data_IF_848699794213
#
_entry.id   IF_848699794213
#
_cell.length_a   1.000
_cell.length_b   1.000
_cell.length_c   1.000
_cell.angle_alpha   90.00
_cell.angle_beta   90.00
_cell.angle_gamma   90.00
#
_symmetry.space_group_name_H-M   'P 1'
#
loop_
_entity.id
_entity.type
_entity.pdbx_description
1 polymer ?
#
# COMPACT_ATOMS: atom_id res chain seq x y z
N UNK A 1 -13.86 -10.13 -2.60
CA UNK A 1 -12.84 -10.53 -3.28
C UNK A 1 -12.41 -10.75 -1.39
N UNK A 2 -11.66 -12.28 -1.36
CA UNK A 2 -10.97 -12.17 0.26
C UNK A 2 -9.60 -12.23 0.12
N UNK A 3 -9.20 -10.97 0.70
CA UNK A 3 -7.84 -10.45 0.29
C UNK A 3 -6.82 -11.17 1.84
N UNK A 4 -6.09 -11.75 1.57
CA UNK A 4 -5.29 -12.43 2.91
C UNK A 4 -4.08 -11.37 2.84
N UNK A 5 -3.45 -10.73 4.32
CA UNK A 5 -2.82 -10.30 4.64
C UNK A 5 -1.73 -11.21 5.01
N UNK A 6 -0.67 -11.26 3.58
CA UNK A 6 0.42 -12.12 3.90
C UNK A 6 1.76 -11.23 4.13
N UNK A 7 2.14 -11.02 5.52
CA UNK A 7 3.09 -10.76 6.21
C UNK A 7 4.20 -11.63 5.96
N UNK A 8 5.24 -10.93 4.89
CA UNK A 8 6.01 -12.68 4.46
C UNK A 8 7.37 -11.86 5.21
N UNK A 9 7.87 -13.07 5.61
CA UNK A 9 9.36 -12.98 6.29
C UNK A 9 10.25 -12.49 5.39
N UNK A 10 10.02 -11.61 4.18
CA UNK A 10 11.12 -11.35 2.81
C UNK A 10 12.26 -10.94 3.62
N UNK A 11 13.41 -11.55 3.55
CA UNK A 11 14.59 -10.34 3.63
C UNK A 11 14.58 -9.76 2.42
N UNK A 12 14.69 -8.21 2.38
CA UNK A 12 14.92 -7.46 1.14
C UNK A 12 13.36 -7.23 -0.05
N UNK A 13 13.35 -6.15 -0.35
CA UNK A 13 12.26 -5.77 -0.95
C UNK A 13 12.32 -7.15 -2.72
N UNK A 14 11.43 -8.42 -2.37
CA UNK A 14 11.48 -9.27 -3.03
C UNK A 14 10.01 -8.54 -4.66
N UNK A 15 10.94 -8.89 -5.85
CA UNK A 15 9.73 -8.62 -7.02
C UNK A 15 8.72 -8.81 -6.94
N UNK A 16 7.60 -8.45 -7.01
CA UNK A 16 6.36 -9.04 -7.08
C UNK A 16 5.86 -10.25 -7.27
N UNK A 17 6.55 -10.76 -8.77
CA UNK A 17 6.96 -12.40 -9.31
C UNK A 17 6.87 -13.12 -8.00
N UNK A 18 7.62 -12.94 -7.21
CA UNK A 18 8.49 -13.86 -5.85
C UNK A 18 7.68 -13.70 -4.94
N UNK A 19 6.67 -12.73 -4.83
CA UNK A 19 6.00 -12.18 -4.08
C UNK A 19 4.44 -13.39 -4.20
N UNK A 20 4.12 -13.29 -5.21
CA UNK A 20 2.84 -14.14 -5.91
C UNK A 20 3.39 -15.94 -6.02
N UNK A 21 4.58 -16.45 -5.91
CA UNK A 21 4.79 -17.49 -5.81
C UNK A 21 5.16 -17.96 -4.58
N UNK A 22 5.54 -17.32 -3.65
CA UNK A 22 5.40 -17.43 -1.88
C UNK A 22 3.44 -17.55 -1.48
N UNK A 23 3.31 -16.54 -1.81
CA UNK A 23 1.61 -16.60 -1.62
C UNK A 23 0.84 -18.14 -1.91
N UNK A 24 1.48 -17.76 -3.41
CA UNK A 24 0.15 -19.46 -4.02
C UNK A 24 1.25 -21.10 -3.49
N UNK A 25 2.09 -20.87 -3.38
CA UNK A 25 2.78 -22.53 -3.50
C UNK A 25 3.21 -22.56 -1.71
N UNK A 26 3.46 -21.23 -0.87
CA UNK A 26 3.95 -21.56 0.79
C UNK A 26 3.26 -21.29 1.24
N UNK A 27 2.60 -20.41 0.90
CA UNK A 27 1.02 -19.78 2.33
C UNK A 27 0.25 -20.29 1.79
N UNK A 28 -0.36 -19.98 0.99
CA UNK A 28 -2.24 -20.62 0.66
C UNK A 28 -1.87 -21.42 -0.55
N UNK A 29 -1.08 -23.39 -0.42
CA UNK A 29 -1.57 -23.97 -1.73
C UNK A 29 -2.44 -24.14 -1.72
N UNK A 30 -3.51 -24.16 -1.19
CA UNK A 30 -4.66 -24.58 -1.41
C UNK A 30 -6.12 -23.13 -1.75
N UNK A 31 -5.37 -22.51 -2.09
CA UNK A 31 -6.24 -21.47 -2.79
C UNK A 31 -5.74 -20.78 -3.86
N UNK A 32 -6.46 -20.84 -5.03
CA UNK A 32 -6.27 -20.16 -6.32
C UNK A 32 -5.66 -18.77 -6.20
N UNK A 33 -4.86 -18.77 -5.67
CA UNK A 33 -3.91 -16.75 -5.71
C UNK A 33 -4.06 -17.06 -7.31
N UNK A 34 -4.13 -15.88 -7.82
CA UNK A 34 -3.99 -14.92 -9.33
C UNK A 34 -3.34 -14.04 -9.08
N UNK A 35 -3.20 -13.27 -8.05
CA UNK A 35 -2.41 -12.07 -8.53
C UNK A 35 -1.67 -12.05 -6.61
N UNK A 36 -0.99 -10.66 -7.19
CA UNK A 36 -0.64 -9.64 -5.56
C UNK A 36 -0.35 -8.11 -5.28
N UNK A 37 -0.57 -7.83 -4.78
CA UNK A 37 -1.13 -6.26 -4.40
C UNK A 37 0.01 -5.52 -3.31
N UNK A 38 0.28 -4.56 -3.33
CA UNK A 38 0.79 -4.06 -2.15
C UNK A 38 -0.20 -3.73 -1.20
N UNK A 39 -0.18 -3.43 0.12
CA UNK A 39 -1.15 -2.53 0.86
C UNK A 39 -0.85 -1.68 0.88
N UNK A 40 -2.30 -0.93 0.88
CA UNK A 40 -1.77 1.07 1.26
C UNK A 40 -1.35 1.44 2.01
N UNK A 41 -1.63 0.65 3.05
CA UNK A 41 -0.65 1.03 4.93
C UNK A 41 0.27 0.72 5.18
N UNK A 42 1.53 0.88 6.18
CA UNK A 42 2.46 -0.04 6.83
C UNK A 42 1.72 -0.80 7.61
N UNK A 43 1.75 -1.73 8.49
CA UNK A 43 2.03 -2.76 9.62
C UNK A 43 3.16 -2.61 10.53
N UNK A 44 2.85 -2.64 11.82
CA UNK A 44 3.74 -2.76 12.49
C UNK A 44 3.80 -4.49 13.26
N UNK A 45 4.78 -5.17 13.37
CA UNK A 45 4.79 -6.39 13.42
C UNK A 45 6.17 -6.62 14.15
N UNK A 46 5.38 -7.56 15.61
CA UNK A 46 6.48 -7.23 16.73
C UNK A 46 6.89 -9.09 16.72
N UNK A 47 7.70 -8.92 17.77
CA UNK A 47 8.49 -10.48 17.57
C UNK A 47 9.12 -11.28 16.16
N UNK A 48 8.94 -10.64 15.42
CA UNK A 48 9.84 -11.01 14.21
C UNK A 48 10.84 -11.80 14.21
N UNK A 49 10.31 -13.33 14.20
CA UNK A 49 10.87 -14.74 13.56
C UNK A 49 11.89 -14.78 12.38
N UNK A 50 13.60 -14.92 12.89
CA UNK A 50 13.85 -15.68 11.07
C UNK A 50 13.70 -17.33 11.01
N UNK A 51 13.48 -17.93 9.83
CA UNK A 51 13.54 -18.94 9.63
C UNK A 51 14.20 -20.05 10.36
N UNK A 52 13.38 -21.20 10.95
CA UNK A 52 14.13 -21.90 11.94
C UNK A 52 14.76 -21.24 13.17
N UNK A 53 14.08 -20.46 13.68
CA UNK A 53 14.58 -19.64 15.31
C UNK A 53 13.62 -20.14 15.73
N UNK A 54 13.93 -20.91 17.35
CA UNK A 54 12.33 -21.16 18.21
C UNK A 54 12.05 -19.76 18.99
N UNK A 55 13.01 -18.52 18.79
CA UNK A 55 13.13 -16.99 19.86
C UNK A 55 12.62 -16.23 18.86
N UNK A 56 12.03 -15.55 19.30
CA UNK A 56 11.71 -14.10 18.80
C UNK A 56 11.60 -13.19 19.23
N UNK A 57 12.15 -12.71 20.18
CA UNK A 57 11.92 -11.59 20.92
C UNK A 57 13.62 -10.35 20.08
N UNK A 58 12.53 -10.10 19.09
CA UNK A 58 13.02 -9.02 18.34
C UNK A 58 12.23 -7.70 18.63
N UNK A 59 12.91 -6.60 17.96
CA UNK A 59 12.08 -4.98 17.98
C UNK A 59 11.11 -4.98 16.87
N UNK A 60 9.90 -4.42 17.31
CA UNK A 60 8.94 -3.81 16.42
C UNK A 60 9.45 -3.71 14.82
N UNK A 61 8.88 -4.40 13.76
CA UNK A 61 9.25 -3.79 12.17
C UNK A 61 8.03 -3.34 11.73
N UNK A 62 8.19 -1.82 11.13
CA UNK A 62 7.32 -1.68 10.28
C UNK A 62 7.38 -1.68 9.04
N UNK A 63 6.47 -2.70 8.27
CA UNK A 63 6.56 -3.06 7.05
C UNK A 63 5.19 -2.78 6.00
N UNK A 64 5.50 -2.32 4.29
CA UNK A 64 4.14 -2.80 4.11
C UNK A 64 3.79 -3.98 3.23
N UNK A 65 2.96 -4.69 3.86
CA UNK A 65 2.71 -6.45 3.17
C UNK A 65 2.01 -6.36 2.23
N UNK A 66 2.14 -7.42 1.12
CA UNK A 66 1.21 -7.68 0.32
C UNK A 66 0.29 -8.46 0.48
N UNK A 67 -0.87 -8.30 -0.53
CA UNK A 67 -2.06 -9.12 -0.30
C UNK A 67 -2.24 -9.83 -1.52
N UNK A 68 -2.29 -11.40 -1.00
CA UNK A 68 -3.07 -12.35 -1.82
C UNK A 68 -3.60 -12.22 -2.49
N UNK A 69 -4.07 -11.86 -4.14
CA UNK A 69 -5.35 -12.04 -4.55
C UNK A 69 -6.21 -13.43 -4.39
N UNK A 70 -7.04 -13.93 -4.43
CA UNK A 70 -8.07 -15.57 -5.04
C UNK A 70 -8.81 -14.96 -5.56
N UNK A 71 -9.11 -16.12 -6.97
CA UNK A 71 -9.36 -15.72 -7.89
C UNK A 71 -9.93 -14.96 -8.73
N UNK A 72 -11.03 -14.81 -9.05
CA UNK A 72 -11.12 -13.71 -10.20
C UNK A 72 -11.36 -12.59 -9.25
N UNK A 73 -10.73 -11.83 -10.15
CA UNK A 73 -10.51 -10.44 -9.62
C UNK A 73 -11.87 -9.36 -9.43
N UNK A 74 -11.73 -9.09 -8.09
CA UNK A 74 -12.91 -7.77 -7.95
C UNK A 74 -12.87 -7.03 -6.86
N UNK A 75 -12.74 -5.83 -7.69
CA UNK A 75 -12.34 -3.99 -6.80
C UNK A 75 -12.47 -4.66 -5.42
N UNK A 76 -11.99 -3.52 -4.75
CA UNK A 76 -12.08 -3.44 -2.85
C UNK A 76 -13.27 -2.53 -3.07
N UNK A 77 -14.27 -3.02 -1.98
CA UNK A 77 -15.09 -2.02 -1.62
C UNK A 77 -14.60 -0.43 -0.64
N UNK A 78 -14.34 0.43 -1.45
CA UNK A 78 -13.86 1.76 -0.46
C UNK A 78 -15.42 2.70 0.02
N UNK A 79 -14.65 2.48 1.66
CA UNK A 79 -15.77 3.28 2.08
C UNK A 79 -15.66 4.72 1.90
N UNK A 80 -16.93 5.20 1.81
CA UNK A 80 -16.95 6.65 1.46
C UNK A 80 -17.65 7.73 2.83
N UNK A 81 -16.79 8.07 3.36
CA UNK A 81 -17.00 8.89 4.77
C UNK A 81 -18.21 10.48 4.26
N UNK A 82 -18.46 11.23 5.15
CA UNK A 82 -19.70 11.93 4.90
C UNK A 82 -18.31 12.92 4.34
N UNK A 83 -19.19 13.81 3.08
CA UNK A 83 -18.43 14.98 2.18
C UNK A 83 -17.17 14.28 1.31
N UNK A 84 -17.21 13.22 1.26
CA UNK A 84 -15.79 12.65 0.81
C UNK A 84 -17.00 12.23 -0.71
N UNK A 85 -16.13 12.31 -1.65
CA UNK A 85 -16.59 11.59 -3.00
C UNK A 85 -15.97 10.41 -3.45
N UNK A 86 -16.46 9.75 -4.29
CA UNK A 86 -15.84 8.21 -5.04
C UNK A 86 -15.51 8.77 -6.35
N UNK A 87 -14.43 8.23 -6.87
CA UNK A 87 -13.83 8.92 -7.79
C UNK A 87 -12.96 7.39 -8.53
N UNK A 88 -13.14 7.39 -10.24
CA UNK A 88 -11.95 6.52 -10.53
C UNK A 88 -11.66 6.51 -11.80
N UNK A 89 -10.32 6.02 -12.52
CA UNK A 89 -9.79 6.38 -13.67
C UNK A 89 -9.30 5.24 -13.70
N UNK A 90 -9.34 4.92 -15.60
CA UNK A 90 -9.13 3.66 -16.17
C UNK A 90 -8.31 4.12 -17.39
N UNK A 91 -7.55 3.20 -18.07
CA UNK A 91 -6.47 3.67 -19.44
C UNK A 91 -6.57 1.69 -19.65
N UNK A 92 -7.17 1.85 -20.40
CA UNK A 92 -7.08 0.54 -21.50
C UNK A 92 -5.69 -0.22 -22.07
N UNK A 93 -4.67 1.21 -22.69
CA UNK A 93 -3.51 0.96 -23.25
C UNK A 93 -2.36 1.33 -22.48
N UNK A 94 -2.78 0.96 -21.18
CA UNK A 94 -1.61 1.24 -20.21
C UNK A 94 -1.17 0.36 -19.23
N UNK A 95 -0.49 -0.40 -18.53
CA UNK A 95 -0.66 -1.71 -17.35
C UNK A 95 0.49 -1.20 -16.91
N UNK A 96 0.48 -0.04 -15.59
CA UNK A 96 1.12 0.33 -14.38
C UNK A 96 1.31 -0.08 -13.22
N UNK A 97 1.62 -0.03 -12.04
CA UNK A 97 2.20 -0.45 -11.20
C UNK A 97 1.29 0.08 -9.66
N UNK A 98 1.14 -0.61 -8.52
CA UNK A 98 0.23 0.14 -7.63
C UNK A 98 0.75 1.54 -7.13
N UNK A 99 2.20 1.72 -7.40
CA UNK A 99 2.40 2.71 -6.96
C UNK A 99 2.24 4.18 -8.04
N UNK A 100 1.96 4.01 -9.13
CA UNK A 100 1.88 4.79 -9.91
C UNK A 100 0.32 5.33 -10.01
N UNK A 101 -0.46 4.23 -9.86
CA UNK A 101 -2.00 4.65 -9.67
C UNK A 101 -2.28 5.27 -8.27
N UNK A 102 -1.59 4.95 -7.06
CA UNK A 102 -1.79 5.32 -6.16
C UNK A 102 -1.01 7.40 -6.32
N UNK A 103 -0.12 7.21 -6.75
CA UNK A 103 0.36 8.77 -7.41
C UNK A 103 -0.46 9.84 -8.19
N UNK A 104 -1.41 8.85 -9.12
CA UNK A 104 -2.40 9.54 -9.93
C UNK A 104 -3.93 10.03 -9.12
N UNK A 105 -4.23 9.04 -8.61
CA UNK A 105 -5.36 9.08 -7.05
C UNK A 105 -5.25 10.24 -6.53
N UNK A 106 -3.64 10.09 -5.44
CA UNK A 106 -3.64 11.95 -4.56
C UNK A 106 -3.48 12.89 -6.08
N UNK A 107 -3.00 12.95 -6.72
CA UNK A 107 -2.15 13.82 -7.72
C UNK A 107 -4.08 14.69 -7.88
N UNK A 108 -5.09 13.57 -8.43
CA UNK A 108 -6.11 14.01 -8.79
C UNK A 108 -6.89 14.28 -7.51
N UNK A 109 -6.88 14.11 -6.47
CA UNK A 109 -7.64 15.00 -4.94
C UNK A 109 -7.02 16.50 -4.72
N UNK A 110 -5.53 16.24 -4.91
CA UNK A 110 -4.80 17.65 -4.93
C UNK A 110 -5.12 18.40 -5.34
N UNK A 111 -5.61 18.10 -7.26
CA UNK A 111 -6.33 19.49 -8.28
C UNK A 111 -7.46 19.69 -7.96
N UNK A 112 -7.75 18.96 -6.97
CA UNK A 112 -9.11 19.38 -5.91
C UNK A 112 -9.01 20.06 -4.85
N UNK A 113 -8.00 20.39 -4.15
CA UNK A 113 -7.64 20.76 -3.09
C UNK A 113 -8.42 20.25 -1.59
N UNK A 114 -8.41 18.37 -2.25
CA UNK A 114 -8.78 17.67 -0.88
C UNK A 114 -7.67 16.34 -1.00
N UNK A 115 -7.77 15.62 0.30
CA UNK A 115 -6.85 15.23 0.76
C UNK A 115 -7.67 13.46 0.01
N UNK A 116 -6.46 12.69 -0.59
CA UNK A 116 -6.29 11.36 -0.48
C UNK A 116 -7.17 10.38 0.88
N UNK A 117 -8.05 10.15 0.63
CA UNK A 117 -8.94 9.08 1.85
C UNK A 117 -8.53 7.69 1.79
N UNK A 118 -8.45 7.22 0.71
CA UNK A 118 -8.28 5.56 0.37
C UNK A 118 -8.28 5.05 -1.36
N UNK A 119 -7.87 4.31 -1.46
CA UNK A 119 -7.94 3.67 -3.08
C UNK A 119 -7.98 2.39 -3.27
N UNK A 120 -7.94 1.71 -4.54
CA UNK A 120 -8.12 0.18 -4.63
C UNK A 120 -7.86 0.38 -6.11
N UNK A 121 -7.12 -1.03 -6.63
CA UNK A 121 -6.64 -0.77 -7.62
C UNK A 121 -7.61 -1.58 -8.73
N UNK A 122 -7.83 -1.03 -10.19
CA UNK A 122 -8.47 -1.73 -11.24
C UNK A 122 -7.83 -2.63 -12.30
N UNK A 123 -8.75 -3.63 -12.80
CA UNK A 123 -8.35 -4.01 -13.80
C UNK A 123 -6.70 -4.34 -13.80
N UNK A 124 -6.95 -5.64 -13.38
CA UNK A 124 -5.57 -6.23 -13.73
C UNK A 124 -5.07 -6.79 -14.58
N UNK A 125 -3.66 -6.23 -15.35
CA UNK A 125 -3.09 -6.52 -16.43
C UNK A 125 -1.68 -7.24 -16.43
N UNK A 126 -1.11 -7.56 -15.52
CA UNK A 126 -0.33 -8.16 -15.24
C UNK A 126 -0.24 -8.90 -13.80
N UNK A 127 0.79 -9.63 -12.98
CA UNK A 127 1.52 -9.67 -11.69
C UNK A 127 1.79 -8.12 -11.32
N UNK A 128 1.04 -7.66 -10.11
CA UNK A 128 1.00 -6.34 -9.50
C UNK A 128 0.85 -5.28 -10.32
N UNK A 129 0.67 -5.04 -11.49
CA UNK A 129 -0.14 -4.28 -12.19
C UNK A 129 -1.13 -4.23 -12.65
N UNK A 130 -1.87 -2.88 -13.12
CA UNK A 130 -3.24 -2.52 -12.78
C UNK A 130 -3.66 -1.50 -14.45
N UNK A 131 -4.66 -1.44 -14.78
CA UNK A 131 -4.75 -0.32 -15.76
C UNK A 131 -5.99 0.58 -15.04
N UNK A 132 -6.49 1.05 -13.64
CA UNK A 132 -6.95 2.04 -13.38
C UNK A 132 -6.78 2.07 -11.74
N UNK A 133 -7.25 2.88 -11.35
CA UNK A 133 -7.41 3.18 -10.25
C UNK A 133 -8.85 3.56 -9.79
N UNK A 134 -9.48 2.88 -8.21
CA UNK A 134 -10.60 3.87 -8.02
C UNK A 134 -9.93 4.27 -5.70
N UNK A 135 -10.85 5.52 -5.70
CA UNK A 135 -10.18 6.40 -5.02
C UNK A 135 -11.53 7.03 -4.11
N UNK A 136 -11.10 7.72 -2.86
CA UNK A 136 -11.77 8.36 -2.04
C UNK A 136 -11.07 9.90 -2.07
N UNK A 137 -11.78 11.13 -2.45
CA UNK A 137 -11.13 12.30 -2.24
C UNK A 137 -11.89 12.95 -0.62
N UNK A 138 -12.08 13.39 0.57
CA UNK A 138 -12.22 14.00 1.31
C UNK A 138 -11.54 15.33 1.28
N UNK A 139 -12.38 16.71 1.83
CA UNK A 139 -12.07 17.80 2.36
C UNK A 139 -10.73 17.47 3.09
N UNK A 140 -10.24 18.43 3.26
CA UNK A 140 -9.04 18.72 3.87
C UNK A 140 -9.38 19.18 5.40
N UNK A 141 -8.82 18.63 6.74
CA UNK A 141 -9.49 19.01 7.83
C UNK A 141 -8.99 20.60 8.07
N UNK A 142 -10.17 21.53 8.12
CA UNK A 142 -10.27 22.44 8.19
C UNK A 142 -9.36 22.29 10.10
N UNK A 143 -8.34 23.25 10.61
CA UNK A 143 -8.09 23.00 11.50
C UNK A 143 -9.12 23.57 12.57
N UNK A 144 -10.84 23.73 12.65
CA UNK A 144 -11.65 24.24 13.24
C UNK A 144 -12.80 23.15 13.88
N UNK A 145 -12.56 21.76 14.32
CA UNK A 145 -13.07 20.65 15.12
C UNK A 145 -12.34 20.44 15.91
N UNK A 146 -11.24 20.75 16.77
CA UNK A 146 -10.71 20.65 17.57
C UNK A 146 -10.67 21.56 18.93
N UNK A 147 -12.51 21.89 19.41
CA UNK A 147 -11.93 22.19 20.94
C UNK A 147 -12.65 21.03 21.57
N UNK A 148 -11.94 21.14 22.75
CA UNK A 148 -11.50 20.10 24.00
C UNK A 148 -10.50 18.58 23.77
N UNK A 149 -9.21 19.04 23.67
CA UNK A 149 -8.76 18.36 24.74
C UNK A 149 -7.15 18.85 25.37
N UNK A 150 -6.87 19.37 26.28
CA UNK A 150 -5.47 20.43 26.40
C UNK A 150 -4.54 18.73 26.89
N UNK A 151 -3.38 18.74 25.88
CA UNK A 151 -2.23 18.96 26.49
C UNK A 151 -1.22 18.71 25.69
N UNK A 152 -0.40 19.58 25.09
CA UNK A 152 1.11 18.98 24.22
C UNK A 152 1.92 18.49 24.84
N UNK A 153 2.44 17.65 24.01
CA UNK A 153 4.20 17.08 24.70
C UNK A 153 4.56 16.59 23.18
N UNK A 154 5.49 17.50 22.20
CA UNK A 154 6.35 17.24 21.57
C UNK A 154 7.16 15.92 21.49
N UNK A 155 6.93 15.33 20.07
CA UNK A 155 7.85 14.39 19.79
C UNK A 155 8.16 14.02 18.12
N UNK A 156 9.62 14.93 18.07
CA UNK A 156 10.08 15.18 16.36
C UNK A 156 10.51 13.43 16.24
N UNK A 157 9.29 12.84 14.71
CA UNK A 157 9.80 11.76 14.34
C UNK A 157 10.06 12.09 12.61
N UNK A 158 11.25 12.39 12.23
CA UNK A 158 11.47 12.97 10.84
C UNK A 158 11.30 11.20 9.75
N UNK A 159 10.03 11.72 9.35
CA UNK A 159 9.49 10.56 8.32
C UNK A 159 10.54 10.53 7.56
N UNK A 160 11.37 9.88 6.60
CA UNK A 160 12.17 9.79 5.72
C UNK A 160 11.64 9.20 4.33
N UNK A 161 11.08 9.69 3.68
CA UNK A 161 11.12 9.20 2.07
C UNK A 161 12.13 9.32 1.30
N UNK A 162 12.68 8.03 1.37
CA UNK A 162 13.76 7.90 0.73
C UNK A 162 13.04 8.81 -0.67
N UNK A 163 13.89 9.26 -1.35
CA UNK A 163 14.20 9.88 -2.91
C UNK A 163 15.62 9.26 -3.22
N UNK A 164 16.03 8.41 -4.26
CA UNK A 164 16.81 8.01 -4.71
C UNK A 164 17.44 9.74 -5.53
N UNK A 165 19.15 10.48 -5.27
CA UNK A 165 19.79 11.53 -6.42
C UNK A 165 20.75 11.15 -6.60
N UNK A 166 21.02 10.12 -7.41
CA UNK A 166 22.39 9.82 -7.75
C UNK A 166 22.81 10.95 -8.24
N UNK A 167 23.92 11.14 -7.93
CA UNK A 167 25.00 12.46 -8.59
C UNK A 167 26.13 12.11 -8.87
N UNK A 168 26.90 11.97 -10.14
CA UNK A 168 28.37 11.86 -10.19
C UNK A 168 29.41 13.02 -9.77
N UNK A 169 30.20 12.39 -8.86
CA UNK A 169 31.71 12.80 -8.80
C UNK A 169 32.88 12.30 -9.42
N UNK A 170 33.37 12.57 -10.90
CA UNK A 170 34.65 12.58 -11.43
C UNK A 170 35.46 12.77 -10.40
N UNK A 171 36.58 11.39 -10.04
CA UNK A 171 37.47 11.43 -9.27
C UNK A 171 38.94 11.83 -10.09
N UNK A 172 39.31 12.77 -11.16
CA UNK A 172 40.96 13.02 -11.24
C UNK A 172 41.42 14.43 -11.63
#
# INVERSE_FOLDING_TARGET
MAAIHCTCQVEAPAPSYNMFFFCALQVYPELQITNVVEANQPVTIQNWCKRGRKQCKTHAHIVIPYRCLVGEFVSDALLVPDKCKFLHQERMDVCETHLHWHTVAKETCSEKSTNLHDYGMLLPCGIDKFRGVEFVCCPLADESDSVDSADAEDDDSDVWWGGADTDYADGR
#
